data_IF_490555212132
#
_entry.id   IF_490555212132
#
_cell.length_a   1.000
_cell.length_b   1.000
_cell.length_c   1.000
_cell.angle_alpha   90.00
_cell.angle_beta   90.00
_cell.angle_gamma   90.00
#
_symmetry.space_group_name_H-M   'P 1'
#
loop_
_entity.id
_entity.type
_entity.pdbx_description
1 polymer ?
#
# COMPACT_ATOMS: atom_id res chain seq x y z
N UNK A 1 0.19 -2.41 8.02
CA UNK A 1 1.55 -2.58 7.03
C UNK A 1 1.11 -1.76 5.75
N UNK A 2 2.04 -1.82 4.99
CA UNK A 2 1.75 -0.93 4.14
C UNK A 2 2.74 -1.63 2.41
N UNK A 3 2.21 -1.75 1.61
CA UNK A 3 2.65 -2.44 0.30
C UNK A 3 2.96 -1.06 -0.86
N UNK A 4 4.35 -1.11 -0.43
CA UNK A 4 5.12 -0.05 -1.84
C UNK A 4 5.30 -0.47 -2.92
N UNK A 5 4.85 0.14 -3.91
CA UNK A 5 4.97 -0.48 -5.51
C UNK A 5 5.46 0.69 -6.62
N UNK A 6 6.45 0.86 -7.67
CA UNK A 6 6.40 1.55 -8.46
C UNK A 6 5.45 1.38 -9.48
N UNK A 7 4.98 0.62 -10.08
CA UNK A 7 3.72 0.02 -11.12
C UNK A 7 2.43 -0.35 -10.68
N UNK A 8 1.71 0.43 -11.08
CA UNK A 8 0.14 -0.12 -11.35
C UNK A 8 -0.05 -1.53 -12.37
N UNK A 9 0.32 -2.46 -11.59
CA UNK A 9 -0.81 -3.74 -12.46
C UNK A 9 -2.16 -3.56 -11.88
N UNK A 10 -3.57 -3.86 -12.77
CA UNK A 10 -4.63 -4.32 -12.49
C UNK A 10 -4.88 -5.16 -11.43
N UNK A 11 -4.72 -5.19 -10.60
CA UNK A 11 -4.95 -6.15 -9.64
C UNK A 11 -6.60 -6.27 -8.69
N UNK A 12 -6.75 -7.17 -8.77
CA UNK A 12 -7.96 -7.39 -8.22
C UNK A 12 -7.67 -7.27 -6.00
N UNK A 13 -8.06 -5.71 -5.84
CA UNK A 13 -8.06 -5.48 -4.27
C UNK A 13 -9.03 -6.08 -3.78
N UNK A 14 -8.41 -6.90 -2.58
CA UNK A 14 -9.40 -6.80 -1.58
C UNK A 14 -10.16 -6.37 -0.55
N UNK A 15 -11.77 -5.90 -0.53
CA UNK A 15 -12.24 -5.45 0.30
C UNK A 15 -11.68 -4.32 1.38
N UNK A 16 -11.16 -5.04 2.04
CA UNK A 16 -10.31 -4.65 3.48
C UNK A 16 -8.51 -3.79 2.91
N UNK A 17 -8.24 -3.92 1.93
CA UNK A 17 -7.01 -3.59 1.40
C UNK A 17 -7.02 -1.78 1.06
N UNK A 18 -6.72 -1.03 1.57
CA UNK A 18 -6.67 0.20 0.90
C UNK A 18 -5.58 0.61 -0.19
N UNK A 19 -5.93 1.45 -1.11
CA UNK A 19 -5.28 1.82 -2.03
C UNK A 19 -4.98 3.32 -2.35
N UNK A 20 -3.76 3.86 -2.35
CA UNK A 20 -3.34 4.86 -2.32
C UNK A 20 -2.48 5.02 -3.37
N UNK A 21 -2.57 6.36 -4.76
CA UNK A 21 -1.14 6.25 -5.60
C UNK A 21 -0.81 7.74 -5.38
N UNK A 22 0.06 7.83 -5.14
CA UNK A 22 0.83 9.10 -4.72
C UNK A 22 2.40 9.39 -6.08
N UNK A 23 1.92 9.96 -7.22
CA UNK A 23 2.54 10.10 -8.11
C UNK A 23 2.70 9.15 -9.14
N UNK A 24 3.91 8.50 -9.13
CA UNK A 24 4.59 7.13 -9.77
C UNK A 24 4.86 5.88 -8.66
N UNK A 25 4.20 6.47 -7.12
CA UNK A 25 4.17 5.10 -6.53
C UNK A 25 2.85 4.91 -5.60
N UNK A 26 3.00 3.44 -5.26
CA UNK A 26 1.64 2.81 -5.08
C UNK A 26 1.61 2.20 -3.86
N UNK A 27 0.93 2.66 -3.09
CA UNK A 27 0.42 2.15 -1.54
C UNK A 27 -0.56 1.75 -1.26
N UNK A 28 -0.74 0.03 -0.75
CA UNK A 28 -1.27 -0.51 -0.36
C UNK A 28 -1.18 -0.88 0.81
N UNK A 29 -2.39 -0.32 1.81
CA UNK A 29 -2.61 -0.52 3.23
C UNK A 29 -3.68 -1.54 3.69
N UNK A 30 -2.96 -2.65 4.02
CA UNK A 30 -3.87 -3.45 4.96
C UNK A 30 -3.34 -3.17 6.69
N UNK A 31 -4.93 -3.89 7.47
CA UNK A 31 -4.37 -4.38 9.02
C UNK A 31 -3.77 -5.60 9.09
N UNK A 32 -3.97 -6.91 8.45
CA UNK A 32 -3.18 -7.81 8.28
C UNK A 32 -2.32 -7.70 7.04
N UNK A 33 -1.01 -8.10 8.21
CA UNK A 33 0.08 -8.08 6.61
C UNK A 33 0.32 -9.68 5.92
N UNK A 34 -0.28 -10.64 5.89
CA UNK A 34 -0.46 -12.00 5.41
C UNK A 34 -1.08 -11.56 3.93
N UNK A 35 -2.06 -10.40 3.90
CA UNK A 35 -3.24 -10.13 2.79
C UNK A 35 -1.53 -8.99 1.74
N UNK A 36 -1.04 -8.50 2.31
CA UNK A 36 -0.16 -7.89 1.48
C UNK A 36 0.57 -8.81 1.54
N UNK A 37 1.16 -9.65 1.70
CA UNK A 37 2.10 -10.98 1.15
C UNK A 37 1.59 -11.50 0.38
N UNK A 38 0.17 -11.98 0.29
CA UNK A 38 -0.40 -12.71 -0.67
C UNK A 38 -0.51 -11.67 -1.99
N UNK A 39 -0.63 -10.36 -2.19
CA UNK A 39 -0.28 -9.27 -3.39
C UNK A 39 1.25 -9.70 -3.72
N UNK A 40 2.21 -9.17 -2.65
CA UNK A 40 3.16 -9.48 -3.42
C UNK A 40 3.64 -10.63 -3.92
N UNK A 41 3.19 -11.56 -3.34
CA UNK A 41 3.47 -13.26 -4.27
C UNK A 41 2.97 -13.19 -5.46
N UNK A 42 1.49 -12.45 -5.60
CA UNK A 42 1.03 -12.47 -7.17
C UNK A 42 1.39 -11.52 -8.18
N UNK A 43 1.84 -10.36 -7.41
CA UNK A 43 2.36 -9.23 -8.51
C UNK A 43 4.18 -9.84 -8.83
N UNK A 44 4.04 -10.34 -8.18
CA UNK A 44 6.20 -11.27 -8.65
C UNK A 44 7.04 -9.87 -9.12
N UNK A 45 6.70 -8.93 -8.61
CA UNK A 45 7.51 -7.87 -9.14
C UNK A 45 8.65 -7.46 -8.38
N UNK A 46 9.63 -7.14 -8.18
CA UNK A 46 11.06 -7.15 -8.31
C UNK A 46 11.11 -6.02 -7.00
N UNK A 47 10.15 -4.57 -7.62
CA UNK A 47 10.35 -3.68 -7.01
C UNK A 47 8.71 -3.13 -5.90
N UNK A 48 8.51 -4.60 -4.92
CA UNK A 48 7.76 -4.44 -3.57
C UNK A 48 8.26 -4.52 -2.67
N UNK A 49 8.33 -3.20 -1.65
CA UNK A 49 8.72 -3.45 -0.20
C UNK A 49 7.74 -3.42 0.51
N UNK A 50 7.62 -4.07 1.52
CA UNK A 50 6.49 -4.46 2.16
C UNK A 50 7.24 -3.48 4.06
N UNK A 51 6.39 -2.97 4.78
CA UNK A 51 6.70 -2.51 5.92
C UNK A 51 5.94 -1.93 6.88
N UNK A 52 6.03 -1.68 8.38
CA UNK A 52 5.19 -1.64 9.35
C UNK A 52 4.65 -0.28 8.71
N UNK A 53 3.46 -0.32 8.97
CA UNK A 53 2.77 1.41 9.13
C UNK A 53 2.84 2.51 10.29
N UNK A 54 4.32 3.54 9.21
CA UNK A 54 4.75 4.57 10.22
C UNK A 54 3.54 5.30 11.46
N UNK A 55 4.14 5.95 12.01
CA UNK A 55 3.03 7.03 12.48
C UNK A 55 2.24 7.88 11.39
N UNK A 56 3.56 8.65 10.62
CA UNK A 56 3.26 9.19 9.50
C UNK A 56 1.95 8.62 8.95
N UNK A 57 1.88 7.21 8.24
CA UNK A 57 1.40 6.19 7.42
C UNK A 57 -0.18 6.28 7.81
N UNK A 58 -0.01 5.87 9.59
CA UNK A 58 -1.70 6.10 10.78
C UNK A 58 -1.77 7.69 10.78
N UNK A 59 -1.32 8.60 10.24
CA UNK A 59 -1.82 9.70 10.64
C UNK A 59 -2.54 10.00 9.23
N UNK A 60 -1.78 9.72 8.27
CA UNK A 60 -2.63 9.63 6.90
C UNK A 60 -3.72 8.99 6.40
N UNK A 61 -3.62 7.98 6.94
CA UNK A 61 -4.92 7.12 7.03
C UNK A 61 -6.29 7.91 7.89
N UNK A 62 -5.48 8.25 9.01
CA UNK A 62 -6.69 8.81 9.81
C UNK A 62 -7.49 9.96 9.33
N UNK A 63 -6.42 10.98 9.24
CA UNK A 63 -6.80 12.36 8.79
C UNK A 63 -7.22 12.69 7.24
N UNK A 64 -7.51 11.80 6.72
CA UNK A 64 -8.13 11.72 4.86
C UNK A 64 -7.21 12.46 4.38
N UNK A 65 -6.21 13.28 4.72
CA UNK A 65 -5.65 14.42 4.22
C UNK A 65 -4.33 13.65 2.87
N UNK A 66 -4.73 13.62 2.12
CA UNK A 66 -3.11 13.76 1.18
C UNK A 66 -2.23 14.76 2.08
N UNK A 67 -1.20 14.20 2.06
CA UNK A 67 -0.15 15.66 2.63
C UNK A 67 0.37 15.94 1.47
N UNK A 68 -0.08 17.06 1.40
CA UNK A 68 -0.02 18.04 0.15
C UNK A 68 0.56 18.84 1.28
N UNK A 69 2.26 19.20 1.59
CA UNK A 69 3.33 19.97 1.62
C UNK A 69 4.74 19.89 2.25
#
# INVERSE_FOLDING_TARGET
YVLEMQFEENMYISKDIRFEKHGSRFYYYSNDEKELFALKECLKNKNIIIRNATLEDLFLKLTGRNLDE
#
